data_IF_370829442960
#
_entry.id   IF_370829442960
#
_cell.length_a   1.000
_cell.length_b   1.000
_cell.length_c   1.000
_cell.angle_alpha   90.00
_cell.angle_beta   90.00
_cell.angle_gamma   90.00
#
_symmetry.space_group_name_H-M   'P 1'
#
loop_
_entity.id
_entity.type
_entity.pdbx_description
1 polymer ?
#
# COMPACT_ATOMS: atom_id res chain seq x y z
N UNK A 1 2.83 31.21 10.79
CA UNK A 1 2.26 30.76 9.88
C UNK A 1 2.63 29.06 9.27
N UNK A 2 2.34 28.08 9.68
CA UNK A 2 2.64 27.02 9.63
C UNK A 2 2.35 26.08 8.63
N UNK A 3 3.38 25.74 7.58
CA UNK A 3 3.72 25.48 6.18
C UNK A 3 2.99 24.22 6.62
N UNK A 4 1.99 23.84 5.29
CA UNK A 4 1.46 22.58 5.35
C UNK A 4 2.90 21.71 4.63
N UNK A 5 2.93 20.55 5.06
CA UNK A 5 3.77 19.55 4.32
C UNK A 5 2.82 18.53 3.79
N UNK A 6 3.58 17.94 2.56
CA UNK A 6 2.71 17.10 1.78
C UNK A 6 3.78 15.55 2.18
N UNK A 7 2.70 14.53 2.72
CA UNK A 7 3.77 13.88 3.58
C UNK A 7 3.13 12.23 2.94
N UNK A 8 4.25 11.53 2.26
CA UNK A 8 4.21 9.97 1.74
C UNK A 8 4.67 9.28 2.36
N UNK A 9 3.54 7.91 3.17
CA UNK A 9 3.77 6.93 3.92
C UNK A 9 3.72 5.71 2.85
N UNK A 10 5.11 4.89 2.67
CA UNK A 10 5.22 3.88 1.50
C UNK A 10 5.20 2.89 3.17
N UNK A 11 4.06 2.06 3.72
CA UNK A 11 4.40 0.82 4.91
C UNK A 11 4.76 -0.09 4.61
N UNK A 12 5.82 -1.06 4.91
CA UNK A 12 5.25 -2.80 4.40
C UNK A 12 4.18 -3.23 5.56
N UNK A 13 3.22 -2.69 6.29
CA UNK A 13 2.25 -3.44 6.95
C UNK A 13 1.13 -2.21 6.84
N UNK A 14 -0.10 -1.95 6.37
CA UNK A 14 -1.16 -1.18 6.80
C UNK A 14 -1.97 -2.09 6.78
N UNK A 15 -3.62 -1.83 7.23
CA UNK A 15 -4.58 -2.34 7.27
C UNK A 15 -5.62 -2.48 5.26
N UNK A 16 -5.61 -4.07 5.39
CA UNK A 16 -5.88 -4.14 3.93
C UNK A 16 -7.36 -4.92 4.42
N UNK A 17 -7.77 -5.31 3.36
CA UNK A 17 -9.10 -6.11 3.16
C UNK A 17 -9.07 -7.53 4.27
N UNK A 18 -7.99 -8.25 3.84
CA UNK A 18 -8.03 -9.37 4.41
C UNK A 18 -7.71 -9.64 6.06
N UNK A 19 -7.11 -8.03 6.74
CA UNK A 19 -6.28 -8.52 8.18
C UNK A 19 -6.19 -6.86 8.24
N UNK A 20 -7.24 -6.38 9.34
CA UNK A 20 -7.27 -4.97 9.66
C UNK A 20 -6.49 -4.54 10.90
N UNK A 21 -6.07 -5.48 11.56
CA UNK A 21 -4.72 -5.31 12.53
C UNK A 21 -3.63 -4.79 12.45
N UNK A 22 -2.70 -5.28 11.06
CA UNK A 22 -1.48 -5.04 11.06
C UNK A 22 -1.24 -3.76 10.68
N UNK A 23 -0.49 -2.80 11.02
CA UNK A 23 -0.07 -1.59 10.74
C UNK A 23 -1.25 -0.47 11.45
N UNK A 24 -1.98 -1.11 12.15
CA UNK A 24 -2.56 0.23 13.00
C UNK A 24 -1.78 1.22 13.48
N UNK A 25 -0.63 1.38 13.97
CA UNK A 25 0.57 2.48 14.38
C UNK A 25 0.80 3.16 13.37
N UNK A 26 1.11 2.60 12.50
CA UNK A 26 1.17 3.38 10.92
C UNK A 26 -0.02 4.65 10.69
N UNK A 27 -1.14 3.31 10.77
CA UNK A 27 -2.25 4.06 10.48
C UNK A 27 -2.18 5.52 11.12
N UNK A 28 -2.77 5.63 12.47
CA UNK A 28 -3.02 6.27 13.46
C UNK A 28 -1.15 7.31 13.64
N UNK A 29 -0.95 6.98 13.40
CA UNK A 29 0.47 7.97 13.03
C UNK A 29 0.44 9.05 11.92
N UNK A 30 -0.22 8.53 10.44
CA UNK A 30 -0.96 9.02 9.55
C UNK A 30 -2.03 9.94 9.76
N UNK A 31 -2.88 9.27 10.29
CA UNK A 31 -3.91 10.34 10.84
C UNK A 31 -3.62 11.24 11.94
N UNK A 32 -2.53 11.40 12.70
CA UNK A 32 -2.29 12.68 13.63
C UNK A 32 -1.57 13.44 13.27
N UNK A 33 -1.17 12.90 11.76
CA UNK A 33 -0.10 14.05 10.96
C UNK A 33 -1.53 14.61 10.02
N UNK A 34 -2.23 14.13 9.56
CA UNK A 34 -3.06 14.77 8.64
C UNK A 34 -4.07 16.13 9.34
N UNK A 35 -3.78 16.06 10.41
CA UNK A 35 -4.67 16.70 11.16
C UNK A 35 -4.25 18.23 10.79
N UNK A 36 -3.07 18.99 10.51
CA UNK A 36 -2.47 19.82 10.07
C UNK A 36 -1.61 19.87 8.47
N UNK A 37 -1.36 18.56 8.11
CA UNK A 37 -0.82 18.30 6.74
C UNK A 37 -2.31 17.28 6.04
N UNK A 38 -0.97 17.61 4.64
CA UNK A 38 -1.44 16.70 3.59
C UNK A 38 -0.82 15.15 3.77
N UNK A 39 -1.31 14.72 3.88
CA UNK A 39 -1.00 12.88 3.84
C UNK A 39 -1.80 11.83 3.10
N UNK A 40 -0.60 10.97 2.48
CA UNK A 40 -0.84 10.20 1.79
C UNK A 40 -0.26 8.57 2.31
N UNK A 41 -1.00 7.62 1.87
CA UNK A 41 -0.45 6.15 2.31
C UNK A 41 -0.55 5.05 1.03
N UNK A 42 0.38 4.85 0.84
CA UNK A 42 0.26 3.85 -0.71
C UNK A 42 1.56 2.63 0.44
N UNK A 43 -0.22 1.98 0.31
CA UNK A 43 0.22 0.71 0.49
C UNK A 43 0.21 -0.68 -0.34
N UNK A 44 1.28 -1.54 -0.71
CA UNK A 44 1.06 -2.35 -1.61
C UNK A 44 1.53 -3.80 -0.90
N UNK A 45 -0.02 -4.54 -1.75
CA UNK A 45 0.36 -5.78 -1.08
C UNK A 45 -0.36 -7.26 -1.90
N UNK A 46 0.66 -7.85 -1.93
CA UNK A 46 0.03 -8.78 -2.49
C UNK A 46 -1.04 -9.83 -2.41
N UNK A 47 -1.95 -10.05 -3.31
CA UNK A 47 -3.35 -10.59 -3.10
C UNK A 47 -3.22 -11.81 -3.53
N UNK A 48 -3.40 -13.19 -3.47
CA UNK A 48 -3.47 -14.99 -4.11
C UNK A 48 -4.87 -14.64 -4.63
N UNK A 49 -5.88 -14.01 -4.39
CA UNK A 49 -7.76 -13.82 -4.34
C UNK A 49 -7.16 -12.33 -5.42
N UNK A 50 -6.50 -11.99 -5.86
CA UNK A 50 -6.74 -10.76 -6.95
C UNK A 50 -7.43 -11.28 -8.36
N UNK A 51 -8.63 -10.73 -8.39
CA UNK A 51 -9.34 -11.32 -10.07
C UNK A 51 -8.09 -10.51 -11.47
N UNK A 52 -7.06 -9.23 -10.97
CA UNK A 52 -6.64 -9.06 -12.28
C UNK A 52 -5.36 -8.58 -11.75
N UNK A 53 -4.02 -8.34 -12.45
CA UNK A 53 -2.86 -8.41 -12.58
C UNK A 53 -2.31 -7.64 -11.38
N UNK A 54 -2.92 -6.45 -11.42
CA UNK A 54 -3.34 -5.14 -10.37
C UNK A 54 -4.19 -4.88 -10.35
N UNK A 55 -4.97 -4.19 -8.97
CA UNK A 55 -6.58 -3.92 -8.21
C UNK A 55 -5.55 -2.44 -7.69
N UNK A 56 -6.47 -1.39 -7.79
CA UNK A 56 -6.20 -0.23 -6.84
C UNK A 56 -7.33 0.50 -6.59
N UNK A 57 -7.59 0.73 -5.40
CA UNK A 57 -8.00 0.65 -4.03
C UNK A 57 -7.59 2.32 -3.58
N UNK A 58 -9.10 3.02 -3.76
CA UNK A 58 -8.62 4.47 -3.06
C UNK A 58 -9.58 4.84 -1.83
N UNK A 59 -8.99 5.14 -0.76
CA UNK A 59 -10.01 5.26 0.34
C UNK A 59 -9.64 7.01 1.27
N UNK A 60 -10.42 7.21 1.45
CA UNK A 60 -10.13 8.56 2.21
C UNK A 60 -10.52 7.97 3.92
N UNK A 61 -9.59 7.84 4.47
CA UNK A 61 -9.30 7.25 6.09
C UNK A 61 -9.17 8.34 7.15
N UNK A 62 -10.00 8.86 7.71
CA UNK A 62 -9.50 10.33 8.93
C UNK A 62 -9.02 11.29 8.44
N UNK A 63 -8.92 11.64 7.36
CA UNK A 63 -8.14 12.31 6.88
C UNK A 63 -7.26 12.40 5.91
N UNK A 64 -6.83 10.99 5.89
CA UNK A 64 -5.66 10.96 5.33
C UNK A 64 -6.07 9.89 4.04
N UNK A 65 -5.51 10.60 2.78
CA UNK A 65 -5.49 9.53 1.45
C UNK A 65 -4.78 8.22 1.30
N UNK A 66 -5.72 7.41 1.47
CA UNK A 66 -5.21 5.74 1.38
C UNK A 66 -5.00 5.14 -0.11
N UNK A 67 -3.84 5.01 -0.66
CA UNK A 67 -3.92 4.16 -2.09
C UNK A 67 -3.36 2.48 -1.46
N UNK A 68 -4.17 1.88 -1.95
CA UNK A 68 -4.07 0.44 -1.78
C UNK A 68 -3.56 -0.58 -2.81
N UNK A 69 -2.55 -0.92 -3.41
CA UNK A 69 -2.62 -1.93 -4.37
C UNK A 69 -2.28 -3.11 -4.18
N UNK A 70 -3.15 -3.91 -4.30
CA UNK A 70 -2.92 -5.54 -4.43
C UNK A 70 -2.86 -5.65 -5.70
N UNK A 71 -1.32 -7.06 -6.19
CA UNK A 71 -0.93 -7.15 -7.03
C UNK A 71 -0.87 -8.89 -6.55
N UNK A 72 -0.96 -9.43 -8.00
CA UNK A 72 -1.35 -10.96 -7.96
C UNK A 72 -0.14 -11.91 -7.70
N UNK A 73 -0.08 -12.50 -7.08
CA UNK A 73 1.57 -14.06 -6.61
C UNK A 73 1.19 -15.07 -8.05
N UNK A 74 1.45 -14.91 -8.91
CA UNK A 74 2.16 -16.30 -9.44
C UNK A 74 1.88 -17.29 -8.35
N UNK A 75 1.13 -18.15 -9.56
CA UNK A 75 1.00 -19.91 -8.28
C UNK A 75 2.77 -20.56 -8.09
N UNK A 76 2.84 -21.25 -7.38
CA UNK A 76 3.89 -21.99 -6.94
C UNK A 76 4.34 -22.69 -7.64
N UNK A 77 3.86 -23.30 -9.02
CA UNK A 77 4.09 -24.40 -9.49
C UNK A 77 5.81 -23.80 -10.87
N UNK A 78 5.68 -22.68 -11.01
CA UNK A 78 5.86 -21.87 -12.20
C UNK A 78 7.58 -21.39 -11.70
N UNK A 79 8.24 -22.67 -11.81
CA UNK A 79 10.16 -21.86 -11.36
C UNK A 79 10.85 -21.70 -10.49
N UNK A 80 11.64 -21.96 -10.21
CA UNK A 80 13.21 -21.80 -9.43
C UNK A 80 13.71 -20.24 -9.08
N UNK A 81 13.06 -19.16 -9.96
CA UNK A 81 13.38 -18.42 -10.23
C UNK A 81 12.61 -17.01 -10.16
N UNK A 82 11.75 -17.50 -9.03
CA UNK A 82 10.56 -16.82 -8.08
C UNK A 82 10.80 -15.65 -7.62
N UNK A 83 11.92 -15.72 -6.92
CA UNK A 83 12.18 -14.33 -6.28
C UNK A 83 12.49 -12.98 -6.72
N UNK A 84 12.86 -13.07 -7.79
CA UNK A 84 13.69 -12.38 -8.64
C UNK A 84 12.18 -11.57 -9.26
N UNK A 85 11.05 -12.68 -9.87
CA UNK A 85 9.81 -11.66 -10.17
C UNK A 85 9.12 -11.23 -9.61
N UNK A 86 9.40 -11.75 -8.14
CA UNK A 86 8.13 -11.14 -7.20
C UNK A 86 8.74 -9.80 -6.73
N UNK A 87 10.16 -9.64 -6.55
CA UNK A 87 11.20 -8.41 -6.24
C UNK A 87 10.73 -7.00 -7.77
N UNK A 88 10.51 -8.00 -9.07
CA UNK A 88 10.54 -6.34 -9.88
C UNK A 88 9.18 -6.29 -10.35
N UNK A 89 7.83 -7.63 -9.68
CA UNK A 89 6.49 -6.93 -9.48
C UNK A 89 6.31 -6.11 -8.44
N UNK A 90 7.12 -6.40 -7.12
CA UNK A 90 6.86 -5.53 -6.07
C UNK A 90 7.29 -4.06 -6.25
N UNK A 91 8.38 -3.81 -7.15
CA UNK A 91 8.80 -2.66 -7.71
C UNK A 91 7.94 -1.73 -8.85
N UNK A 92 7.63 -2.57 -9.46
CA UNK A 92 6.63 -2.08 -10.62
C UNK A 92 5.32 -1.72 -9.83
N UNK A 93 5.14 -1.93 -8.75
CA UNK A 93 3.68 -1.88 -8.55
C UNK A 93 3.52 -0.55 -7.65
N UNK A 94 5.28 -0.45 -6.88
CA UNK A 94 5.02 1.13 -6.25
C UNK A 94 5.17 2.18 -7.28
N UNK A 95 5.80 1.85 -8.15
CA UNK A 95 6.21 2.87 -9.35
C UNK A 95 4.33 2.82 -10.27
N UNK A 96 3.22 2.01 -9.88
CA UNK A 96 2.22 2.67 -10.73
C UNK A 96 0.99 3.10 -9.60
N UNK A 97 1.42 3.14 -8.00
CA UNK A 97 0.99 4.07 -7.27
C UNK A 97 1.41 5.02 -6.89
N UNK A 98 2.70 5.33 -7.49
CA UNK A 98 3.77 6.87 -7.21
C UNK A 98 2.85 7.88 -8.38
#
# INVERSE_FOLDING_TARGET
>A
MTRTLNILFLPRWYPNRHDPMPGLFIQRQAESLAKSNQVVVLYVHPDSECPCEFEIDYAEEQGVNVIRVYYQVPAPSASFFNPFVHLFRFVRAHLRGL
#
